data_IF_675182464562
#
_entry.id   IF_675182464562
#
_cell.length_a   1.000
_cell.length_b   1.000
_cell.length_c   1.000
_cell.angle_alpha   90.00
_cell.angle_beta   90.00
_cell.angle_gamma   90.00
#
_symmetry.space_group_name_H-M   'P 1'
#
loop_
_entity.id
_entity.type
_entity.pdbx_description
1 polymer ?
#
# COMPACT_ATOMS: atom_id res chain seq x y z
N UNK A 1 32.08 -10.62 6.92
CA UNK A 1 31.91 -9.21 7.14
C UNK A 1 31.65 -8.94 5.54
N UNK A 2 30.31 -9.24 5.16
CA UNK A 2 29.83 -8.31 4.04
C UNK A 2 29.72 -7.41 4.14
N UNK A 3 29.74 -6.11 3.64
CA UNK A 3 29.10 -4.64 4.07
C UNK A 3 27.98 -4.94 3.70
N UNK A 4 26.98 -4.61 4.70
CA UNK A 4 25.04 -4.22 4.27
C UNK A 4 25.65 -2.53 3.65
N UNK A 5 25.25 -2.89 2.04
CA UNK A 5 25.07 -1.84 0.89
C UNK A 5 23.64 -1.29 1.35
N UNK A 6 24.06 -0.19 2.28
CA UNK A 6 22.35 0.73 2.14
C UNK A 6 22.11 1.01 1.18
N UNK A 7 20.68 0.48 0.32
CA UNK A 7 20.86 0.53 -0.93
C UNK A 7 19.75 1.65 -0.86
N UNK A 8 20.36 2.75 -1.44
CA UNK A 8 19.58 4.28 -1.38
C UNK A 8 18.76 3.84 -2.96
N UNK A 9 17.19 3.63 -2.40
CA UNK A 9 16.34 4.06 -3.12
C UNK A 9 15.99 5.52 -3.83
N UNK A 10 15.82 5.23 -5.00
CA UNK A 10 15.77 6.87 -5.94
C UNK A 10 14.27 7.54 -5.27
N UNK A 11 14.60 8.61 -4.80
CA UNK A 11 13.55 9.21 -4.49
C UNK A 11 13.25 10.64 -5.98
N UNK A 12 11.68 10.19 -6.47
CA UNK A 12 11.50 10.70 -7.56
C UNK A 12 10.30 11.46 -7.45
N UNK A 13 10.33 13.28 -7.33
CA UNK A 13 9.23 14.20 -7.61
C UNK A 13 8.17 13.66 -8.88
N UNK A 14 6.90 13.50 -8.71
CA UNK A 14 5.96 13.10 -9.78
C UNK A 14 5.35 14.45 -10.13
N UNK A 15 5.04 15.28 -8.76
CA UNK A 15 4.35 16.42 -8.92
C UNK A 15 4.64 17.65 -9.07
N UNK A 16 6.30 17.78 -9.07
CA UNK A 16 6.96 18.72 -9.29
C UNK A 16 7.07 19.55 -10.57
N UNK A 17 7.11 21.09 -10.62
CA UNK A 17 7.18 21.82 -12.31
C UNK A 17 6.17 21.70 -13.03
N UNK A 18 6.41 22.34 -14.09
CA UNK A 18 5.26 22.01 -15.31
C UNK A 18 5.52 20.73 -15.82
N UNK A 19 4.67 19.40 -14.72
CA UNK A 19 5.54 17.77 -15.50
C UNK A 19 3.62 17.42 -16.14
N UNK A 20 3.96 18.44 -17.75
CA UNK A 20 2.63 17.32 -18.41
C UNK A 20 3.14 16.90 -19.52
N UNK A 21 2.09 15.93 -19.85
CA UNK A 21 2.34 14.73 -20.77
C UNK A 21 2.48 15.46 -22.07
N UNK A 22 3.03 14.50 -22.57
CA UNK A 22 3.85 14.86 -23.90
C UNK A 22 4.85 15.87 -23.93
N UNK A 23 5.23 16.77 -22.89
CA UNK A 23 6.53 17.39 -22.94
C UNK A 23 8.20 16.37 -22.79
N UNK A 24 8.82 17.01 -23.07
CA UNK A 24 10.24 16.16 -22.74
C UNK A 24 10.60 16.02 -20.87
N UNK A 25 10.14 16.88 -20.11
CA UNK A 25 10.58 16.85 -19.10
C UNK A 25 9.42 15.66 -18.61
N UNK A 26 8.41 15.16 -19.22
CA UNK A 26 7.55 14.11 -18.80
C UNK A 26 8.23 13.01 -19.47
N UNK A 27 8.54 12.95 -20.96
CA UNK A 27 9.15 11.58 -21.00
C UNK A 27 10.32 11.63 -20.53
N UNK A 28 11.70 12.16 -19.67
CA UNK A 28 12.00 12.30 -18.95
C UNK A 28 11.94 11.22 -17.60
N UNK A 29 10.97 11.94 -17.30
CA UNK A 29 10.25 10.86 -15.45
C UNK A 29 9.82 9.89 -15.78
N UNK A 30 9.32 9.54 -17.01
CA UNK A 30 8.59 8.47 -17.42
C UNK A 30 9.89 7.16 -17.63
N UNK A 31 10.80 7.81 -18.07
CA UNK A 31 12.32 7.11 -17.99
C UNK A 31 12.85 6.72 -16.66
N UNK A 32 13.33 7.73 -15.87
CA UNK A 32 13.39 7.56 -14.62
C UNK A 32 12.60 6.28 -13.82
N UNK A 33 10.97 6.50 -13.65
CA UNK A 33 9.99 5.77 -12.70
C UNK A 33 10.63 4.46 -14.06
N UNK A 34 10.59 4.33 -14.86
CA UNK A 34 10.42 2.80 -15.71
C UNK A 34 12.06 2.06 -14.90
N UNK A 35 13.18 3.09 -15.10
CA UNK A 35 14.16 2.34 -14.96
C UNK A 35 14.69 1.99 -13.18
N UNK A 36 13.92 3.20 -12.67
CA UNK A 36 13.42 2.78 -10.89
C UNK A 36 12.87 1.28 -10.47
N UNK A 37 11.98 1.26 -11.20
CA UNK A 37 11.10 -0.39 -11.20
C UNK A 37 12.02 -1.65 -11.54
N UNK A 38 12.69 -1.29 -13.46
CA UNK A 38 13.71 -2.17 -13.86
C UNK A 38 14.45 -2.72 -12.31
N UNK A 39 15.88 -1.50 -11.98
CA UNK A 39 17.10 -1.53 -11.47
C UNK A 39 16.45 -1.94 -9.72
N UNK A 40 15.57 -1.62 -9.27
CA UNK A 40 15.49 -1.87 -7.73
C UNK A 40 13.67 -2.15 -7.54
N UNK A 41 13.17 -2.45 -8.50
CA UNK A 41 11.81 -2.76 -8.16
C UNK A 41 10.78 -1.54 -7.17
N UNK A 42 11.57 -1.31 -6.94
CA UNK A 42 10.72 0.24 -6.63
C UNK A 42 11.67 1.77 -6.24
N UNK A 43 10.50 1.92 -5.59
CA UNK A 43 11.06 4.26 -5.43
C UNK A 43 10.30 4.85 -4.67
N UNK A 44 11.02 6.31 -4.02
CA UNK A 44 10.62 7.09 -3.06
C UNK A 44 9.90 8.13 -3.99
N UNK A 45 8.41 8.24 -3.77
CA UNK A 45 8.10 9.02 -4.24
C UNK A 45 7.79 9.97 -3.52
N UNK A 46 7.95 11.45 -3.87
CA UNK A 46 7.59 12.68 -2.89
C UNK A 46 6.11 13.03 -3.19
N UNK A 47 5.48 12.92 -2.04
CA UNK A 47 3.67 13.46 -2.29
C UNK A 47 3.27 14.49 -1.20
N UNK A 48 2.58 15.45 -1.57
CA UNK A 48 2.58 16.60 -0.71
C UNK A 48 0.93 16.94 -0.80
N UNK A 49 0.31 16.15 -1.74
CA UNK A 49 -0.97 16.03 -1.63
C UNK A 49 -2.00 15.79 -0.95
N UNK A 50 -1.06 14.09 -0.17
CA UNK A 50 -1.92 14.23 1.44
C UNK A 50 -1.17 14.70 2.27
N UNK A 51 -2.20 16.13 2.48
CA UNK A 51 -1.73 17.07 3.51
C UNK A 51 -1.39 16.30 5.45
N UNK A 52 -0.06 16.87 6.12
CA UNK A 52 -0.02 16.27 7.44
C UNK A 52 -1.68 15.47 8.12
N UNK A 53 -1.76 17.00 8.03
CA UNK A 53 -3.37 17.25 8.61
C UNK A 53 -4.40 15.78 8.47
N UNK A 54 -4.04 15.25 7.04
CA UNK A 54 -5.24 14.33 6.27
C UNK A 54 -4.53 12.87 7.26
N UNK A 55 -3.29 12.51 7.34
CA UNK A 55 -2.44 11.43 7.44
C UNK A 55 -2.60 11.73 9.24
N UNK A 56 -2.11 12.44 9.39
CA UNK A 56 -2.57 12.28 11.03
C UNK A 56 -3.95 11.69 11.26
N UNK A 57 -5.07 11.87 10.52
CA UNK A 57 -6.58 12.03 10.71
C UNK A 57 -6.41 9.88 10.38
N UNK A 58 -6.10 10.03 9.14
CA UNK A 58 -6.17 8.57 8.58
C UNK A 58 -4.95 8.02 9.73
N UNK A 59 -4.21 8.21 10.16
CA UNK A 59 -3.88 7.30 11.37
C UNK A 59 -4.60 7.36 12.44
N UNK A 60 -4.72 8.21 13.20
CA UNK A 60 -5.92 7.87 14.34
C UNK A 60 -6.65 7.14 13.93
N UNK A 61 -7.94 7.02 13.26
CA UNK A 61 -8.80 6.63 12.56
C UNK A 61 -8.59 5.23 12.24
N UNK A 62 -7.16 4.92 11.76
CA UNK A 62 -6.89 3.71 11.86
C UNK A 62 -6.37 2.62 13.08
N UNK A 63 -5.74 3.46 13.61
CA UNK A 63 -5.77 3.27 15.36
C UNK A 63 -6.85 2.69 16.43
N UNK A 64 -7.97 3.46 15.89
CA UNK A 64 -9.32 3.34 16.56
C UNK A 64 -10.07 2.45 15.79
N UNK A 65 -9.72 2.17 14.48
CA UNK A 65 -10.20 1.08 13.56
C UNK A 65 -9.98 -0.35 14.96
N UNK A 66 -8.59 -0.54 15.19
CA UNK A 66 -7.25 -1.86 15.67
C UNK A 66 -8.28 -1.37 16.94
N UNK A 67 -8.64 -0.35 17.72
CA UNK A 67 -8.84 -0.82 18.94
C UNK A 67 -10.13 -1.33 19.42
N UNK A 68 -11.02 -1.75 18.38
CA UNK A 68 -12.34 -2.28 18.45
C UNK A 68 -12.28 -3.61 18.87
N UNK A 69 -13.37 -3.83 19.44
CA UNK A 69 -13.41 -5.33 19.80
C UNK A 69 -13.28 -6.05 18.72
N UNK A 70 -12.20 -7.73 19.19
CA UNK A 70 -12.02 -8.21 18.06
C UNK A 70 -13.24 -9.06 17.30
N UNK A 71 -14.66 -9.26 18.45
CA UNK A 71 -15.93 -9.40 17.49
C UNK A 71 -16.36 -8.75 16.55
N UNK A 72 -16.49 -7.26 16.53
CA UNK A 72 -16.33 -6.72 15.33
C UNK A 72 -15.61 -6.82 14.25
N UNK A 73 -14.16 -6.58 14.42
CA UNK A 73 -13.41 -6.91 13.58
C UNK A 73 -13.36 -7.76 12.55
N UNK A 74 -13.57 -8.87 13.07
CA UNK A 74 -13.55 -10.61 12.48
C UNK A 74 -15.03 -10.35 11.73
N UNK A 75 -15.92 -9.21 11.92
CA UNK A 75 -17.05 -9.10 10.69
C UNK A 75 -16.91 -9.01 9.57
N UNK A 76 -15.63 -8.28 9.54
CA UNK A 76 -14.79 -7.81 8.06
C UNK A 76 -14.41 -9.02 7.49
N UNK A 77 -15.00 -9.52 6.36
CA UNK A 77 -14.96 -11.38 6.11
C UNK A 77 -15.01 -10.99 4.41
N UNK A 78 -14.58 -11.34 3.43
CA UNK A 78 -14.27 -11.30 2.22
C UNK A 78 -14.22 -12.80 1.61
N UNK A 79 -14.30 -12.91 0.35
CA UNK A 79 -14.01 -14.46 -0.77
C UNK A 79 -12.91 -14.25 -1.27
N UNK A 80 -12.65 -12.81 -1.48
CA UNK A 80 -10.69 -12.28 -2.03
C UNK A 80 -10.24 -12.98 -0.98
N UNK A 81 -8.70 -13.41 -0.98
CA UNK A 81 -8.07 -13.77 -0.22
C UNK A 81 -7.43 -12.44 0.04
N UNK A 82 -6.50 -11.64 1.46
CA UNK A 82 -6.03 -10.68 2.11
C UNK A 82 -6.92 -9.23 2.04
N UNK A 83 -8.57 -9.45 2.14
CA UNK A 83 -9.50 -8.45 1.70
C UNK A 83 -10.39 -8.22 3.05
N UNK A 84 -10.59 -9.55 3.96
CA UNK A 84 -11.00 -9.51 5.27
C UNK A 84 -10.48 -8.98 6.25
N UNK A 85 -10.76 -9.29 7.90
CA UNK A 85 -9.95 -9.25 8.96
C UNK A 85 -9.11 -10.26 8.57
N UNK A 86 -7.79 -10.27 9.29
CA UNK A 86 -6.88 -11.44 9.27
C UNK A 86 -5.82 -11.11 10.47
N UNK A 87 -5.69 -12.22 11.53
CA UNK A 87 -4.92 -12.31 12.56
C UNK A 87 -4.54 -14.10 12.54
N UNK A 88 -3.19 -14.21 12.31
CA UNK A 88 -2.76 -15.65 12.31
C UNK A 88 -1.62 -16.07 14.05
N UNK A 89 -2.03 -17.53 14.12
CA UNK A 89 -1.13 -17.44 15.40
C UNK A 89 0.53 -17.91 14.64
N UNK A 90 0.82 -18.04 13.38
CA UNK A 90 1.65 -18.28 13.03
C UNK A 90 2.87 -16.87 12.30
N UNK A 91 1.83 -15.63 12.66
CA UNK A 91 2.05 -14.43 12.40
C UNK A 91 1.70 -13.49 13.47
N UNK A 92 1.83 -13.77 14.69
CA UNK A 92 1.31 -13.18 15.98
C UNK A 92 1.53 -11.54 16.42
N UNK A 93 2.52 -11.08 15.68
CA UNK A 93 2.66 -9.65 15.49
C UNK A 93 1.46 -8.76 15.19
N UNK A 94 1.16 -9.57 13.67
CA UNK A 94 0.28 -8.95 12.30
C UNK A 94 -0.67 -8.79 13.07
N UNK A 95 -1.78 -7.90 12.45
CA UNK A 95 -3.29 -7.85 12.75
C UNK A 95 -3.42 -6.85 11.07
N UNK A 96 -4.18 -7.05 10.45
CA UNK A 96 -4.97 -6.38 9.11
C UNK A 96 -5.95 -6.40 8.96
N UNK A 97 -6.40 -5.16 8.46
CA UNK A 97 -7.95 -5.59 7.60
C UNK A 97 -7.90 -4.74 6.27
N UNK A 98 -8.60 -5.29 4.76
CA UNK A 98 -8.82 -4.59 4.46
C UNK A 98 -10.31 -4.11 3.94
N UNK A 99 -10.01 -2.65 2.83
CA UNK A 99 -11.08 -2.30 2.60
C UNK A 99 -11.24 -2.19 1.11
N UNK A 100 -12.03 -2.83 0.51
CA UNK A 100 -12.58 -3.05 -1.14
C UNK A 100 -13.26 -1.75 -1.63
N UNK A 101 -12.48 -1.32 -2.54
CA UNK A 101 -12.89 0.03 -3.53
C UNK A 101 -12.79 0.95 -2.76
N UNK A 102 -11.97 1.87 -1.90
CA UNK A 102 -11.87 2.68 -0.81
C UNK A 102 -11.99 3.91 -1.78
N UNK A 103 -11.93 4.17 -2.90
CA UNK A 103 -12.28 4.80 -3.73
C UNK A 103 -13.46 5.23 -4.25
N UNK A 104 -14.64 4.89 -4.00
CA UNK A 104 -16.14 4.84 -4.00
C UNK A 104 -16.78 4.80 -2.72
N UNK A 105 -17.52 5.67 -2.13
CA UNK A 105 -17.42 6.76 -1.54
C UNK A 105 -18.73 5.63 -0.89
N UNK A 106 -19.79 4.58 -1.32
CA UNK A 106 -20.51 3.55 -0.84
C UNK A 106 -19.63 2.64 -0.29
N UNK A 107 -18.74 1.66 -0.73
CA UNK A 107 -17.84 1.07 -0.10
C UNK A 107 -17.23 1.43 0.66
N UNK A 108 -16.87 2.26 0.93
CA UNK A 108 -15.74 3.24 2.34
C UNK A 108 -17.21 3.41 3.38
N UNK A 109 -18.50 3.84 2.94
CA UNK A 109 -19.68 3.99 4.26
C UNK A 109 -19.98 2.15 4.32
N UNK A 110 -19.92 1.32 3.69
CA UNK A 110 -20.29 -0.07 3.82
C UNK A 110 -19.06 -0.60 5.03
N UNK A 111 -17.94 -0.72 4.86
CA UNK A 111 -17.06 -0.91 5.65
C UNK A 111 -17.46 0.24 6.82
N UNK A 112 -17.34 1.43 7.19
CA UNK A 112 -17.79 1.99 8.42
C UNK A 112 -18.58 1.23 9.17
N UNK A 113 -19.93 1.36 8.25
CA UNK A 113 -21.22 1.25 9.06
C UNK A 113 -21.12 -0.58 9.40
N UNK A 114 -19.72 -1.11 8.78
CA UNK A 114 -19.85 -2.47 9.06
C UNK A 114 -19.23 -2.62 11.09
N UNK A 115 -18.56 -1.75 10.80
CA UNK A 115 -17.43 -1.58 12.21
C UNK A 115 -17.48 -0.60 13.13
N UNK A 116 -18.58 0.53 12.84
CA UNK A 116 -19.65 1.53 13.39
C UNK A 116 -21.11 1.29 13.53
N UNK A 117 -21.91 0.58 13.80
CA UNK A 117 -23.39 0.65 13.46
C UNK A 117 -23.84 1.83 13.56
N UNK A 118 -23.13 2.55 14.52
CA UNK A 118 -23.86 4.03 14.73
C UNK A 118 -23.05 5.03 14.13
N UNK A 119 -22.25 4.59 13.13
CA UNK A 119 -21.52 5.30 12.34
C UNK A 119 -20.58 6.31 12.88
N UNK A 120 -19.30 6.77 11.87
CA UNK A 120 -18.07 7.23 11.69
C UNK A 120 -18.04 7.80 10.93
N UNK A 121 -18.72 8.92 10.69
CA UNK A 121 -18.25 10.14 9.64
C UNK A 121 -16.79 10.45 9.39
N UNK A 122 -15.98 10.44 10.29
CA UNK A 122 -14.30 10.93 10.71
C UNK A 122 -13.61 9.60 9.47
N UNK A 123 -13.99 8.23 10.44
CA UNK A 123 -13.11 7.13 9.56
C UNK A 123 -13.36 7.56 7.95
N UNK A 124 -14.67 7.28 7.86
CA UNK A 124 -15.35 7.29 6.40
C UNK A 124 -14.69 8.20 5.33
N UNK A 125 -14.55 9.48 5.97
CA UNK A 125 -14.05 11.06 4.95
C UNK A 125 -13.10 10.37 4.67
N UNK A 126 -11.92 10.47 6.36
CA UNK A 126 -10.67 10.58 6.12
C UNK A 126 -9.99 9.46 5.10
N UNK A 127 -10.96 8.48 5.22
CA UNK A 127 -10.20 6.55 4.50
C UNK A 127 -10.54 7.20 2.89
N UNK A 128 -11.55 7.56 2.50
CA UNK A 128 -11.99 8.13 1.25
C UNK A 128 -11.46 9.37 0.34
N UNK A 129 -11.13 10.11 1.36
CA UNK A 129 -10.24 11.53 0.98
C UNK A 129 -8.54 10.86 0.63
N UNK A 130 -8.39 10.12 1.43
CA UNK A 130 -6.76 9.50 1.28
C UNK A 130 -6.98 8.81 0.26
N UNK A 131 -7.89 7.45 0.49
CA UNK A 131 -8.04 6.89 -1.24
C UNK A 131 -7.70 7.14 -2.42
N UNK A 132 -8.75 8.35 -2.49
CA UNK A 132 -8.62 8.67 -3.63
C UNK A 132 -7.22 10.22 -4.00
N UNK A 133 -6.99 10.36 -3.00
CA UNK A 133 -5.81 11.23 -3.22
C UNK A 133 -4.46 10.13 -3.85
N UNK A 134 -4.17 9.09 -3.07
CA UNK A 134 -3.51 8.27 -2.80
C UNK A 134 -3.36 7.17 -4.57
N UNK A 135 -5.01 7.28 -4.94
CA UNK A 135 -5.44 6.58 -6.28
C UNK A 135 -4.80 7.57 -7.84
N UNK A 136 -4.48 8.84 -7.17
CA UNK A 136 -4.05 9.58 -8.10
C UNK A 136 -2.33 9.50 -8.70
N UNK A 137 -1.43 9.12 -7.34
CA UNK A 137 -0.11 8.62 -7.61
C UNK A 137 -0.23 7.16 -8.21
N UNK A 138 -1.09 6.46 -8.02
CA UNK A 138 -1.10 5.29 -8.72
C UNK A 138 -1.36 5.84 -10.55
N UNK A 139 -2.29 5.82 -10.61
CA UNK A 139 -2.88 6.44 -11.82
C UNK A 139 -1.48 7.43 -13.04
N UNK A 140 -1.05 8.00 -12.10
CA UNK A 140 -0.13 8.82 -12.49
C UNK A 140 1.17 7.86 -13.15
N UNK A 141 1.66 7.74 -11.82
CA UNK A 141 2.82 6.51 -12.53
C UNK A 141 2.85 5.28 -13.33
N UNK A 142 1.19 4.87 -12.72
CA UNK A 142 0.95 3.75 -14.07
C UNK A 142 1.06 4.61 -15.58
N UNK A 143 0.86 5.67 -15.60
CA UNK A 143 0.73 6.12 -17.20
C UNK A 143 2.07 6.49 -17.63
N UNK A 144 3.02 7.00 -16.42
CA UNK A 144 4.51 6.66 -17.05
C UNK A 144 5.06 5.77 -17.27
N UNK A 145 4.70 4.53 -16.60
CA UNK A 145 5.01 3.40 -17.17
C UNK A 145 4.42 2.78 -18.28
N UNK A 146 3.31 2.83 -18.58
CA UNK A 146 2.91 2.51 -20.16
C UNK A 146 3.73 3.22 -21.00
N UNK A 147 3.59 4.91 -20.86
CA UNK A 147 3.99 5.66 -21.69
C UNK A 147 5.84 5.51 -21.87
N UNK A 148 6.15 4.95 -21.18
CA UNK A 148 7.94 4.82 -21.13
C UNK A 148 7.95 2.94 -21.63
N UNK A 149 6.96 2.23 -22.15
CA UNK A 149 7.07 1.26 -22.44
C UNK A 149 6.56 1.22 -23.75
N UNK A 150 6.01 2.43 -24.51
CA UNK A 150 5.48 2.53 -25.88
C UNK A 150 3.99 2.19 -26.03
N UNK A 151 3.10 1.36 -24.59
CA UNK A 151 1.65 0.77 -24.64
C UNK A 151 0.98 2.11 -24.07
N UNK A 152 0.79 3.78 -24.24
CA UNK A 152 0.10 4.37 -23.96
C UNK A 152 -1.33 4.34 -24.01
N UNK A 153 -1.85 3.20 -25.57
CA UNK A 153 -2.95 3.19 -25.50
C UNK A 153 -3.59 2.25 -24.94
N UNK A 154 -3.33 1.57 -23.95
CA UNK A 154 -3.59 0.15 -23.36
C UNK A 154 -3.86 1.05 -21.91
N UNK A 155 -3.91 2.66 -21.72
CA UNK A 155 -3.49 2.72 -20.43
C UNK A 155 -4.92 2.76 -19.48
N UNK A 156 -5.98 3.74 -20.49
CA UNK A 156 -7.54 4.31 -20.31
C UNK A 156 -7.99 2.36 -19.78
N UNK A 157 -7.85 1.46 -20.75
CA UNK A 157 -8.34 0.35 -20.68
C UNK A 157 -8.22 -0.15 -19.33
N UNK A 158 -6.87 -0.29 -19.38
CA UNK A 158 -6.53 -0.84 -17.66
C UNK A 158 -6.56 -0.20 -16.32
N UNK A 159 -6.91 1.38 -16.87
CA UNK A 159 -7.49 1.82 -15.66
C UNK A 159 -8.94 1.98 -15.00
N UNK A 160 -9.75 1.52 -16.55
CA UNK A 160 -11.30 0.99 -16.13
C UNK A 160 -11.52 -0.06 -15.67
N UNK A 161 -10.03 -1.20 -15.66
CA UNK A 161 -10.51 -2.30 -15.03
C UNK A 161 -9.60 -2.43 -14.05
N UNK A 162 -9.20 -1.22 -13.66
CA UNK A 162 -8.39 -1.18 -11.87
C UNK A 162 -9.57 -1.36 -10.60
N UNK A 163 -9.45 -2.50 -9.98
CA UNK A 163 -10.17 -2.24 -8.73
C UNK A 163 -9.41 -1.88 -7.85
N UNK A 164 -9.38 -0.69 -6.35
CA UNK A 164 -8.22 -0.68 -5.48
C UNK A 164 -8.51 -1.31 -3.93
N UNK A 165 -7.52 -1.86 -3.44
CA UNK A 165 -7.46 -2.65 -2.02
C UNK A 165 -6.96 -1.45 -1.24
N UNK A 166 -7.41 -1.16 -0.20
CA UNK A 166 -6.67 -0.67 0.83
C UNK A 166 -6.70 -1.68 1.85
N UNK A 167 -5.45 -1.39 2.46
CA UNK A 167 -4.93 -3.02 3.60
C UNK A 167 -4.16 -1.99 4.22
N UNK A 168 -5.11 -2.37 5.28
CA UNK A 168 -4.48 -1.54 7.18
C UNK A 168 -4.06 -2.43 7.28
N UNK A 169 -2.48 -2.15 7.95
CA UNK A 169 -1.75 -3.50 8.57
C UNK A 169 -1.07 -2.43 10.06
N UNK A 170 -1.39 -3.81 11.25
CA UNK A 170 -0.98 -3.19 12.32
C UNK A 170 0.37 -4.16 12.87
N UNK A 171 1.49 -3.97 13.34
CA UNK A 171 2.21 -4.61 13.83
C UNK A 171 2.31 -4.27 15.10
N UNK A 172 3.15 -5.31 16.38
CA UNK A 172 3.25 -4.85 17.61
C UNK A 172 4.70 -5.43 17.81
N UNK A 173 4.80 -4.76 18.95
CA UNK A 173 6.27 -5.20 19.08
C UNK A 173 6.08 -6.25 19.95
N UNK A 174 7.37 -7.39 19.39
CA UNK A 174 7.51 -8.16 20.31
C UNK A 174 8.16 -8.42 21.45
N UNK A 175 7.64 -9.21 22.69
CA UNK A 175 7.96 -9.45 23.82
C UNK A 175 9.44 -10.38 23.71
N UNK A 176 10.10 -9.84 25.00
CA UNK A 176 11.52 -10.45 25.00
C UNK A 176 11.70 -11.69 24.48
N UNK A 177 10.88 -12.77 24.81
CA UNK A 177 10.78 -13.89 24.58
C UNK A 177 10.34 -14.55 22.85
N UNK A 178 9.75 -13.38 22.44
CA UNK A 178 9.73 -13.60 20.98
C UNK A 178 10.91 -12.88 19.93
N UNK A 179 11.64 -12.27 20.30
CA UNK A 179 12.74 -11.44 19.82
C UNK A 179 13.26 -12.81 18.88
N UNK A 180 13.60 -14.02 19.46
CA UNK A 180 15.16 -14.97 19.19
C UNK A 180 14.42 -15.76 17.71
N UNK A 181 13.14 -16.08 17.67
CA UNK A 181 12.16 -17.05 16.61
C UNK A 181 11.30 -16.00 15.79
N UNK A 182 12.14 -14.60 15.73
CA UNK A 182 11.18 -13.03 14.93
C UNK A 182 11.38 -13.95 13.26
N UNK A 183 10.13 -14.12 12.51
CA UNK A 183 10.41 -14.03 11.41
C UNK A 183 8.72 -13.64 11.50
N UNK A 184 8.44 -12.38 11.18
CA UNK A 184 6.81 -11.81 10.63
C UNK A 184 6.74 -11.49 9.43
N UNK A 185 7.00 -12.27 8.44
CA UNK A 185 6.73 -11.90 7.37
C UNK A 185 7.26 -12.63 6.55
N UNK A 186 6.89 -14.09 6.18
CA UNK A 186 7.51 -15.07 4.81
C UNK A 186 7.60 -13.71 3.49
N UNK A 187 9.05 -13.67 3.01
CA UNK A 187 8.97 -13.40 1.47
C UNK A 187 7.92 -13.86 0.89
N UNK A 188 7.49 -12.77 0.00
CA UNK A 188 6.68 -12.60 -1.15
C UNK A 188 6.20 -11.65 -1.88
N UNK A 189 5.40 -11.50 -3.36
CA UNK A 189 5.27 -10.69 -4.14
C UNK A 189 3.94 -10.34 -3.58
N UNK A 190 3.53 -9.48 -3.76
CA UNK A 190 2.10 -8.71 -4.12
C UNK A 190 1.94 -9.35 -5.63
N UNK A 191 0.31 -9.88 -5.35
CA UNK A 191 -0.73 -10.03 -6.54
C UNK A 191 -0.50 -8.38 -7.33
N UNK A 192 -1.06 -7.14 -7.35
CA UNK A 192 -1.02 -6.38 -7.40
C UNK A 192 -0.66 -5.78 -8.85
N UNK A 193 -0.81 -4.95 -9.72
CA UNK A 193 -0.25 -4.45 -10.46
C UNK A 193 0.75 -3.76 -10.07
N UNK A 194 0.33 -2.76 -9.04
CA UNK A 194 1.57 -2.21 -7.97
C UNK A 194 1.00 -1.46 -6.78
N UNK A 195 1.64 -1.57 -6.03
CA UNK A 195 1.79 -1.30 -4.56
C UNK A 195 2.07 0.24 -3.70
N UNK A 196 1.36 0.66 -3.51
CA UNK A 196 1.88 2.21 -2.83
C UNK A 196 2.14 1.76 -1.13
N UNK A 197 3.00 1.73 -0.59
CA UNK A 197 2.99 1.75 0.91
C UNK A 197 3.66 3.04 1.64
N UNK A 198 2.68 3.40 2.91
CA UNK A 198 2.87 4.76 3.45
C UNK A 198 2.52 4.23 4.89
N UNK A 199 3.49 4.32 5.31
CA UNK A 199 4.33 3.81 6.77
C UNK A 199 3.99 5.44 8.05
N UNK A 200 4.23 5.00 8.98
CA UNK A 200 4.03 5.89 9.81
C UNK A 200 5.31 6.05 10.40
N UNK A 201 6.38 5.94 9.34
CA UNK A 201 7.79 6.33 10.14
C UNK A 201 8.80 5.56 10.98
N UNK A 202 7.66 4.47 11.45
CA UNK A 202 8.48 3.61 12.44
C UNK A 202 9.27 2.12 11.64
N UNK A 203 10.64 1.77 11.42
CA UNK A 203 11.15 1.55 10.75
C UNK A 203 10.94 0.16 10.97
N UNK A 204 10.58 -0.87 9.99
CA UNK A 204 10.16 -2.44 10.34
C UNK A 204 9.77 -2.99 8.65
N UNK A 205 10.34 -2.36 7.15
CA UNK A 205 10.25 -2.86 5.93
C UNK A 205 11.67 -2.98 5.71
N UNK A 206 12.00 -4.61 5.35
CA UNK A 206 12.77 -5.26 3.90
C UNK A 206 12.78 -5.48 2.66
N UNK A 207 13.52 -5.26 2.08
CA UNK A 207 13.17 -5.15 0.38
C UNK A 207 14.27 -6.37 -0.35
N UNK A 208 13.97 -7.54 -0.61
CA UNK A 208 14.96 -8.39 -1.54
C UNK A 208 15.18 -8.21 -2.80
N UNK A 209 16.68 -7.76 -3.42
CA UNK A 209 16.67 -8.24 -4.48
C UNK A 209 16.91 -9.38 -5.20
N UNK A 210 16.36 -10.41 -6.25
CA UNK A 210 16.65 -11.17 -7.34
C UNK A 210 18.18 -11.91 -6.70
N UNK A 211 18.59 -12.50 -6.06
CA UNK A 211 19.73 -13.51 -5.53
C UNK A 211 18.43 -14.98 -6.18
N UNK A 212 18.65 -15.93 -6.79
CA UNK A 212 17.94 -16.70 -6.64
C UNK A 212 18.25 -17.74 -5.81
N UNK A 213 17.21 -17.66 -5.03
CA UNK A 213 16.90 -19.05 -3.94
C UNK A 213 15.37 -19.20 -3.87
N UNK A 214 15.41 -19.95 -4.55
CA UNK A 214 13.64 -20.43 -4.32
C UNK A 214 13.22 -21.20 -2.85
N UNK A 215 12.67 -20.08 -1.93
CA UNK A 215 11.90 -20.65 -0.89
C UNK A 215 10.36 -19.95 -1.05
N UNK A 216 9.37 -21.36 -1.28
CA UNK A 216 8.19 -20.63 -1.83
C UNK A 216 7.97 -21.35 -0.18
N UNK A 217 7.30 -20.99 0.78
CA UNK A 217 6.32 -21.30 1.84
C UNK A 217 4.83 -21.11 1.49
N UNK A 218 4.47 -22.11 0.76
CA UNK A 218 2.91 -22.45 0.50
C UNK A 218 1.98 -22.42 1.89
N UNK A 219 1.87 -21.25 1.80
CA UNK A 219 0.66 -20.77 3.41
C UNK A 219 -0.57 -21.27 2.09
N UNK A 220 -1.67 -22.38 2.38
CA UNK A 220 -2.53 -23.37 1.81
C UNK A 220 -3.83 -22.15 2.43
N UNK A 221 -4.49 -21.21 1.46
CA UNK A 221 -5.95 -20.51 2.79
C UNK A 221 -7.13 -21.85 2.22
#
# INVERSE_FOLDING_TARGET
MAAESTMNLPVIDLFGGNLKSGTAAWVSKCGEVRRAFEEFGCFLATYDRVSSQLQNRVFNSVQELFHLPTEQKIRNTSQKPYFGYFKHPSIPLTESMGIDNPTILEETQSFTDLMWPNGNQNFCQSIYAYSNLVSELDRRVKRMVFESYGVKNRYDSHIKSTDYLLRLIKYRVPNEDEIENFDDGCPHTDKSFMTILHDNQVSGMEQWKNTVSDSSCDYES
#
